data_IF_274304589658
#
_entry.id   IF_274304589658
#
_cell.length_a   1.000
_cell.length_b   1.000
_cell.length_c   1.000
_cell.angle_alpha   90.00
_cell.angle_beta   90.00
_cell.angle_gamma   90.00
#
_symmetry.space_group_name_H-M   'P 1'
#
loop_
_entity.id
_entity.type
_entity.pdbx_description
1 polymer ?
#
# COMPACT_ATOMS: atom_id res chain seq x y z
N UNK A 1 18.67 8.33 -16.47
CA UNK A 1 17.79 7.24 -16.33
C UNK A 1 18.14 6.03 -16.06
N UNK A 2 17.74 5.40 -14.92
CA UNK A 2 17.87 4.06 -14.40
C UNK A 2 17.26 3.29 -14.93
N UNK A 3 17.99 2.15 -15.67
CA UNK A 3 17.31 1.04 -16.61
C UNK A 3 17.13 -0.12 -15.17
N UNK A 4 15.83 -0.41 -15.23
CA UNK A 4 15.97 -1.45 -14.03
C UNK A 4 15.76 -3.02 -14.93
N UNK A 5 17.07 -3.58 -14.74
CA UNK A 5 17.15 -4.99 -15.20
C UNK A 5 16.73 -5.72 -14.68
N UNK A 6 15.81 -6.75 -15.23
CA UNK A 6 15.18 -7.95 -14.77
C UNK A 6 15.77 -8.50 -15.54
N UNK A 7 16.48 -9.84 -14.63
CA UNK A 7 17.25 -10.99 -15.47
C UNK A 7 16.15 -12.03 -15.28
N UNK A 8 15.86 -12.81 -16.10
CA UNK A 8 14.83 -13.57 -16.30
C UNK A 8 14.44 -14.32 -14.75
N UNK A 9 13.12 -15.02 -14.68
CA UNK A 9 13.09 -15.58 -13.42
C UNK A 9 13.19 -17.25 -13.35
N UNK A 10 14.06 -16.98 -12.88
CA UNK A 10 14.84 -19.02 -12.50
C UNK A 10 13.79 -19.15 -11.14
N UNK A 11 12.80 -20.17 -11.43
CA UNK A 11 11.79 -20.45 -10.66
C UNK A 11 12.77 -22.29 -9.71
N UNK A 12 12.94 -21.70 -8.38
CA UNK A 12 13.90 -22.43 -7.39
C UNK A 12 12.55 -22.74 -6.20
N UNK A 13 11.85 -24.25 -6.51
CA UNK A 13 11.16 -24.52 -5.45
C UNK A 13 9.93 -23.17 -4.61
N UNK A 14 9.55 -22.62 -5.64
CA UNK A 14 8.81 -21.94 -4.91
C UNK A 14 8.77 -20.21 -4.64
N UNK A 15 10.10 -20.06 -4.96
CA UNK A 15 10.50 -19.01 -4.77
C UNK A 15 11.28 -17.92 -5.78
N UNK A 16 10.91 -16.61 -5.99
CA UNK A 16 11.53 -16.11 -6.83
C UNK A 16 12.40 -14.89 -6.72
N UNK A 17 13.72 -14.72 -7.51
CA UNK A 17 15.04 -13.74 -7.19
C UNK A 17 14.60 -12.81 -8.33
N UNK A 18 14.85 -12.00 -7.32
CA UNK A 18 14.54 -10.23 -8.05
C UNK A 18 15.80 -9.45 -8.28
N UNK A 19 16.07 -8.86 -8.92
CA UNK A 19 17.39 -8.43 -9.03
C UNK A 19 16.84 -6.67 -8.68
N UNK A 20 17.45 -6.10 -8.06
CA UNK A 20 16.99 -4.93 -8.08
C UNK A 20 18.05 -3.30 -8.73
N UNK A 21 17.34 -2.63 -8.94
CA UNK A 21 18.36 -1.19 -10.05
C UNK A 21 19.76 -1.71 -9.12
N UNK A 22 20.05 -1.58 -7.91
CA UNK A 22 20.96 -1.21 -7.21
C UNK A 22 22.25 -2.67 -7.45
N UNK A 23 21.79 -3.40 -8.33
CA UNK A 23 21.99 -4.91 -8.64
C UNK A 23 22.23 -6.04 -7.59
N UNK A 24 21.56 -5.84 -6.64
CA UNK A 24 21.15 -6.80 -5.34
C UNK A 24 20.18 -7.75 -5.71
N UNK A 25 20.56 -9.32 -5.45
CA UNK A 25 19.72 -10.08 -5.64
C UNK A 25 18.65 -10.14 -4.29
N UNK A 26 17.35 -10.12 -4.33
CA UNK A 26 16.39 -10.95 -3.57
C UNK A 26 15.53 -11.88 -3.69
N UNK A 27 15.28 -13.10 -2.99
CA UNK A 27 14.88 -14.00 -3.19
C UNK A 27 13.23 -13.92 -2.70
N UNK A 28 12.39 -13.70 -3.54
CA UNK A 28 10.72 -13.82 -3.21
C UNK A 28 10.17 -14.64 -3.04
N UNK A 29 9.53 -15.71 -1.80
CA UNK A 29 8.44 -16.53 -2.00
C UNK A 29 7.55 -16.44 -3.47
N UNK A 30 7.61 -17.24 -4.19
CA UNK A 30 6.76 -17.26 -5.42
C UNK A 30 4.97 -16.88 -4.59
N UNK A 31 4.23 -15.89 -4.55
CA UNK A 31 2.96 -15.53 -4.47
C UNK A 31 2.80 -15.01 -6.07
N UNK A 32 1.65 -15.13 -6.22
CA UNK A 32 0.47 -14.90 -7.64
C UNK A 32 0.86 -13.08 -7.63
N UNK A 33 1.17 -12.40 -6.66
CA UNK A 33 1.03 -11.22 -6.58
C UNK A 33 2.50 -11.08 -6.03
N UNK A 34 3.18 -9.46 -7.00
CA UNK A 34 4.20 -8.86 -6.26
C UNK A 34 3.96 -7.77 -5.31
N UNK A 35 4.85 -6.86 -4.52
CA UNK A 35 4.89 -5.71 -4.23
C UNK A 35 6.27 -5.00 -4.37
N UNK A 36 5.99 -3.94 -4.26
CA UNK A 36 6.72 -2.49 -4.41
C UNK A 36 7.81 -2.81 -3.82
N UNK A 37 9.04 -2.38 -4.00
CA UNK A 37 9.91 -1.65 -3.51
C UNK A 37 9.95 -0.10 -3.35
N UNK A 38 10.69 -0.12 -2.28
CA UNK A 38 10.45 1.27 -2.34
C UNK A 38 10.82 2.73 -3.17
N UNK A 39 11.89 2.32 -3.83
CA UNK A 39 12.59 2.83 -5.46
C UNK A 39 11.60 2.82 -6.70
N UNK A 40 10.82 1.84 -6.27
CA UNK A 40 10.05 1.51 -7.52
C UNK A 40 8.73 2.04 -7.65
N UNK A 41 8.14 2.41 -6.04
CA UNK A 41 7.16 2.76 -5.81
C UNK A 41 7.31 4.62 -5.72
N UNK A 42 8.10 4.98 -5.35
CA UNK A 42 8.62 6.29 -5.64
C UNK A 42 8.57 6.84 -7.32
N UNK A 43 9.52 6.11 -8.62
CA UNK A 43 9.36 6.24 -8.85
C UNK A 43 7.96 5.97 -9.82
N UNK A 44 7.28 5.22 -9.53
CA UNK A 44 5.75 4.92 -10.09
C UNK A 44 4.79 5.95 -9.95
N UNK A 45 5.31 6.60 -8.40
CA UNK A 45 4.04 7.61 -7.74
C UNK A 45 4.52 8.73 -8.29
N UNK A 46 5.67 9.55 -8.81
CA UNK A 46 6.13 10.42 -9.31
C UNK A 46 5.68 10.32 -10.86
N UNK A 47 5.65 9.68 -11.48
CA UNK A 47 5.06 9.48 -13.25
C UNK A 47 3.43 9.10 -13.30
N UNK A 48 2.80 9.58 -11.89
CA UNK A 48 1.45 9.55 -11.70
C UNK A 48 0.75 11.07 -11.94
N UNK A 49 -0.24 11.48 -12.78
CA UNK A 49 -1.18 12.64 -12.49
C UNK A 49 -1.51 12.56 -10.92
N UNK A 50 -2.22 14.17 -11.02
CA UNK A 50 -2.38 14.60 -9.70
C UNK A 50 -3.57 13.94 -9.24
N UNK A 51 -4.82 13.27 -10.13
CA UNK A 51 -5.85 12.88 -10.12
C UNK A 51 -5.67 11.02 -9.83
N UNK A 52 -4.17 10.99 -10.48
CA UNK A 52 -4.24 9.23 -10.20
C UNK A 52 -3.56 9.30 -9.04
N UNK A 53 -2.27 10.36 -8.42
CA UNK A 53 -2.11 10.26 -7.37
C UNK A 53 -2.82 10.05 -5.90
N UNK A 54 -3.97 10.58 -5.87
CA UNK A 54 -5.31 10.14 -4.82
C UNK A 54 -5.36 9.14 -4.76
N UNK A 55 -5.74 8.00 -5.82
CA UNK A 55 -6.06 6.76 -5.21
C UNK A 55 -5.06 5.93 -4.93
N UNK A 56 -3.56 6.24 -5.59
CA UNK A 56 -2.44 5.43 -5.23
C UNK A 56 -1.88 6.26 -4.13
N UNK A 57 -2.21 6.96 -3.42
CA UNK A 57 -1.46 7.57 -2.30
C UNK A 57 -2.71 7.10 -1.17
N UNK A 58 -4.01 6.93 -1.33
CA UNK A 58 -5.15 6.44 -0.17
C UNK A 58 -4.77 4.95 -0.03
N UNK A 59 -4.66 4.18 -1.32
CA UNK A 59 -4.20 3.04 -0.90
C UNK A 59 -3.11 2.34 -0.22
N UNK A 60 -1.68 3.04 -0.45
CA UNK A 60 -0.62 2.89 -0.05
C UNK A 60 -0.65 3.42 1.62
N UNK A 61 -1.46 4.45 1.76
CA UNK A 61 -1.29 4.51 3.10
C UNK A 61 -2.44 4.03 4.02
N UNK A 62 -3.71 3.34 3.68
CA UNK A 62 -4.68 2.43 4.09
C UNK A 62 -4.12 1.26 3.88
N UNK A 63 -3.85 0.46 2.90
CA UNK A 63 -3.92 -0.76 2.95
C UNK A 63 -5.09 -1.47 2.84
N UNK A 64 -6.44 -0.52 2.23
CA UNK A 64 -7.85 -0.99 2.08
C UNK A 64 -7.83 -1.42 0.65
N UNK A 65 -8.98 -2.16 0.49
CA UNK A 65 -9.39 -2.30 -0.68
C UNK A 65 -9.78 -1.46 -2.01
N UNK A 66 -9.39 -1.33 -2.79
CA UNK A 66 -9.72 -0.11 -3.63
C UNK A 66 -11.61 0.42 -3.54
N UNK A 67 -12.27 -0.94 -3.50
CA UNK A 67 -13.91 -0.42 -3.68
C UNK A 67 -14.17 -0.09 -1.90
N UNK A 68 -13.21 -0.61 -1.17
CA UNK A 68 -13.50 0.37 0.21
C UNK A 68 -13.27 1.56 0.08
N UNK A 69 -12.10 2.10 -0.18
CA UNK A 69 -11.58 3.48 -0.28
C UNK A 69 -12.58 4.13 -1.19
N UNK A 70 -12.90 3.64 -2.21
CA UNK A 70 -14.36 4.38 -3.42
C UNK A 70 -15.27 5.10 -2.45
N UNK A 71 -15.91 4.33 -1.42
CA UNK A 71 -16.95 4.19 -0.40
C UNK A 71 -16.36 5.25 0.65
N UNK A 72 -14.92 5.97 0.91
CA UNK A 72 -14.78 6.79 1.91
C UNK A 72 -15.28 8.15 1.79
N UNK A 73 -16.28 8.43 2.19
CA UNK A 73 -16.48 9.77 2.54
C UNK A 73 -15.33 10.95 3.38
N UNK A 74 -15.66 11.69 3.48
CA UNK A 74 -14.54 13.01 3.94
C UNK A 74 -15.43 12.97 5.28
N UNK A 75 -16.30 13.07 5.38
CA UNK A 75 -17.24 12.57 6.98
C UNK A 75 -16.80 11.03 7.50
N UNK A 76 -16.02 10.27 7.22
CA UNK A 76 -15.66 8.88 7.12
C UNK A 76 -14.05 9.28 7.96
N UNK A 77 -13.58 10.52 7.49
CA UNK A 77 -12.14 10.38 8.10
C UNK A 77 -12.03 11.55 9.44
N UNK A 78 -11.90 10.94 10.50
CA UNK A 78 -11.37 11.36 11.79
C UNK A 78 -10.27 12.10 11.83
N UNK A 79 -10.03 13.59 12.09
CA UNK A 79 -9.24 14.13 11.70
C UNK A 79 -7.82 14.02 13.11
N UNK A 80 -9.06 14.14 14.12
CA UNK A 80 -8.16 14.66 15.39
C UNK A 80 -7.52 13.31 15.77
N UNK A 81 -8.12 12.18 15.55
CA UNK A 81 -7.58 10.54 15.94
C UNK A 81 -6.54 9.89 14.90
N UNK A 82 -6.84 10.64 13.47
CA UNK A 82 -5.67 9.78 12.32
C UNK A 82 -5.99 9.22 12.38
N UNK A 83 -7.44 9.18 11.62
CA UNK A 83 -8.20 7.34 11.45
C UNK A 83 -9.35 7.53 10.41
N UNK A 84 -9.45 6.59 10.09
CA UNK A 84 -10.67 6.38 8.44
C UNK A 84 -11.43 5.26 8.80
N UNK A 85 -13.09 5.49 8.61
CA UNK A 85 -13.92 4.82 8.96
C UNK A 85 -13.87 3.96 7.65
N UNK A 86 -14.21 2.32 7.73
CA UNK A 86 -13.92 2.07 6.47
C UNK A 86 -15.48 0.91 6.73
N UNK A 87 -16.79 1.39 6.15
CA UNK A 87 -18.17 1.17 5.79
C UNK A 87 -18.21 0.31 4.98
N UNK A 88 -17.54 -0.08 4.11
CA UNK A 88 -18.09 -1.30 2.92
C UNK A 88 -16.80 -2.43 2.68
N UNK A 89 -16.85 -2.87 3.84
CA UNK A 89 -15.87 -3.89 3.90
C UNK A 89 -16.49 -5.64 3.09
N UNK A 90 -15.88 -6.49 3.24
CA UNK A 90 -16.08 -7.59 2.62
C UNK A 90 -17.61 -8.83 3.87
N UNK A 91 -16.53 -8.46 4.99
CA UNK A 91 -17.27 -8.82 6.20
C UNK A 91 -18.66 -8.56 6.95
N UNK A 92 -18.93 -9.23 6.78
CA UNK A 92 -20.35 -9.26 6.88
C UNK A 92 -20.70 -9.70 9.02
N UNK A 93 -21.63 -8.99 10.00
CA UNK A 93 -21.90 -9.24 11.28
C UNK A 93 -22.98 -10.26 11.08
N UNK A 94 -23.30 -10.90 12.30
CA UNK A 94 -24.10 -12.26 12.39
C UNK A 94 -25.89 -11.80 11.90
N UNK A 95 -26.52 -10.58 12.03
CA UNK A 95 -26.93 -9.98 11.33
C UNK A 95 -27.66 -9.97 9.78
N UNK A 96 -26.41 -9.92 9.22
CA UNK A 96 -26.04 -9.82 7.86
C UNK A 96 -25.79 -8.08 7.64
N UNK A 97 -25.10 -7.41 8.55
CA UNK A 97 -25.07 -6.07 8.05
C UNK A 97 -23.89 -5.67 7.61
N UNK A 98 -22.80 -4.90 7.27
CA UNK A 98 -21.33 -5.09 7.07
C UNK A 98 -20.45 -4.49 8.02
N UNK A 99 -19.59 -5.30 8.44
CA UNK A 99 -18.39 -4.98 9.55
C UNK A 99 -18.01 -4.15 9.18
N UNK A 100 -17.39 -3.22 10.12
CA UNK A 100 -17.02 -1.63 10.06
C UNK A 100 -16.07 -1.85 10.89
N UNK A 101 -15.15 -1.47 10.07
CA UNK A 101 -13.27 -1.16 11.06
C UNK A 101 -12.43 0.63 10.57
N UNK A 102 -11.75 0.51 11.63
CA UNK A 102 -11.66 2.03 11.55
C UNK A 102 -9.65 1.64 11.29
N UNK A 103 -9.19 2.21 10.32
CA UNK A 103 -7.72 2.26 10.44
C UNK A 103 -6.94 3.32 10.60
N UNK A 104 -6.22 3.03 11.31
CA UNK A 104 -5.19 4.27 11.53
C UNK A 104 -4.26 4.59 10.44
N UNK A 105 -4.08 5.55 10.49
CA UNK A 105 -3.22 6.21 9.15
C UNK A 105 -2.49 7.81 10.13
N UNK A 106 -1.35 8.04 9.22
CA UNK A 106 -0.61 8.68 9.80
C UNK A 106 -0.61 9.85 9.75
N UNK A 107 -0.48 11.02 10.90
CA UNK A 107 -0.48 12.25 10.36
C UNK A 107 -0.24 12.94 9.52
N UNK A 108 0.87 12.63 8.65
CA UNK A 108 1.37 12.85 7.37
C UNK A 108 0.24 12.93 6.46
N UNK A 109 -0.45 11.68 6.15
CA UNK A 109 -1.20 11.81 5.24
C UNK A 109 -2.79 12.12 5.82
N UNK A 110 -2.99 12.41 6.59
CA UNK A 110 -4.26 12.97 7.43
C UNK A 110 -3.89 14.45 6.47
N UNK A 111 -2.53 15.30 6.64
CA UNK A 111 -2.42 16.46 6.41
C UNK A 111 -2.50 16.68 5.03
N UNK A 112 -2.33 15.26 4.22
CA UNK A 112 -2.35 15.46 2.80
C UNK A 112 -4.14 15.19 2.49
N UNK A 113 -4.73 14.46 3.10
CA UNK A 113 -5.87 14.78 2.79
C UNK A 113 -6.44 15.74 3.08
N UNK A 114 -6.55 16.38 4.04
CA UNK A 114 -6.71 17.87 4.21
C UNK A 114 -6.65 18.99 2.86
N UNK A 115 -5.35 18.89 2.27
CA UNK A 115 -4.89 19.50 1.11
C UNK A 115 -6.05 18.89 0.13
N UNK A 116 -5.83 17.92 -0.28
CA UNK A 116 -7.19 17.00 -0.84
C UNK A 116 -8.11 17.44 -1.18
N UNK A 117 -8.66 17.22 -0.28
CA UNK A 117 -10.05 18.37 0.24
C UNK A 117 -10.19 19.33 -0.25
N UNK A 118 -9.29 20.26 0.21
CA UNK A 118 -9.16 21.72 -0.51
C UNK A 118 -8.95 21.69 -1.92
N UNK A 119 -8.14 20.89 -2.10
CA UNK A 119 -8.10 21.08 -3.60
C UNK A 119 -9.36 20.96 -4.76
N UNK A 120 -9.72 20.16 -4.06
CA UNK A 120 -11.32 19.47 -4.90
C UNK A 120 -12.65 19.76 -4.28
N UNK A 121 -12.50 20.89 -3.62
CA UNK A 121 -13.73 21.23 -2.59
C UNK A 121 -14.71 20.25 -2.34
N UNK A 122 -14.00 19.65 -1.66
CA UNK A 122 -15.02 18.30 -0.92
C UNK A 122 -16.52 18.89 -0.02
N UNK A 123 -17.09 18.73 -0.33
CA UNK A 123 -18.02 18.66 1.34
C UNK A 123 -18.13 17.16 1.94
N UNK A 124 -17.98 17.46 3.33
CA UNK A 124 -18.38 15.97 4.38
C UNK A 124 -19.24 14.42 3.56
N UNK A 125 -20.13 14.73 2.89
CA UNK A 125 -20.68 13.80 1.82
C UNK A 125 -20.05 13.16 0.81
N UNK A 126 -19.04 13.88 0.24
CA UNK A 126 -18.48 13.93 -0.65
C UNK A 126 -17.56 12.08 -0.74
N UNK A 127 -17.65 11.77 -1.96
CA UNK A 127 -16.66 10.78 -1.89
C UNK A 127 -15.44 11.39 -2.28
N UNK A 128 -14.34 10.75 -2.12
CA UNK A 128 -12.40 11.35 -2.92
C UNK A 128 -12.81 10.70 -4.20
N UNK A 129 -12.29 11.64 -4.86
CA UNK A 129 -11.68 11.14 -6.62
C UNK A 129 -10.66 9.69 -6.68
N UNK A 130 -11.75 8.54 -6.60
CA UNK A 130 -10.90 7.16 -6.46
C UNK A 130 -11.54 6.34 -7.89
N UNK A 131 -9.94 6.17 -8.59
CA UNK A 131 -10.55 5.70 -9.85
C UNK A 131 -11.24 4.41 -9.35
N UNK A 132 -11.66 3.87 -10.44
CA UNK A 132 -12.36 2.66 -10.31
C UNK A 132 -11.53 1.51 -10.39
N UNK A 133 -11.43 0.32 -9.99
CA UNK A 133 -10.74 -0.91 -9.84
C UNK A 133 -10.53 -1.13 -11.50
N UNK A 134 -10.86 -1.62 -12.60
CA UNK A 134 -10.63 -1.13 -13.80
C UNK A 134 -9.59 -0.05 -14.27
N UNK A 135 -9.96 1.24 -14.20
CA UNK A 135 -9.38 2.29 -14.38
C UNK A 135 -8.05 2.05 -14.01
N UNK A 136 -7.65 1.92 -12.23
CA UNK A 136 -6.70 1.99 -11.61
C UNK A 136 -5.56 0.75 -11.85
N UNK A 137 -6.28 -0.33 -12.60
CA UNK A 137 -5.45 -1.22 -13.02
C UNK A 137 -4.68 -0.95 -14.13
N UNK A 138 -5.80 -0.20 -15.08
CA UNK A 138 -4.97 0.36 -16.58
C UNK A 138 -4.30 1.08 -16.36
N UNK A 139 -4.45 2.40 -15.36
CA UNK A 139 -3.24 3.06 -14.76
C UNK A 139 -1.92 2.38 -14.46
N UNK A 140 -2.18 1.57 -13.78
CA UNK A 140 -0.72 0.71 -12.79
C UNK A 140 -0.06 0.62 -14.18
N UNK A 141 -0.97 -0.74 -14.60
CA UNK A 141 0.03 -1.33 -15.88
C UNK A 141 0.47 -0.45 -16.87
N UNK A 142 -0.42 0.65 -17.38
CA UNK A 142 0.43 2.04 -18.51
C UNK A 142 1.39 2.62 -17.62
N UNK A 143 1.26 2.77 -16.53
CA UNK A 143 2.52 3.70 -15.62
C UNK A 143 3.95 2.68 -15.36
N UNK A 144 3.62 1.56 -14.96
CA UNK A 144 4.67 0.88 -14.98
C UNK A 144 5.72 0.31 -16.23
N UNK A 145 4.78 0.39 -17.28
CA UNK A 145 5.65 -0.39 -18.47
C UNK A 145 6.38 1.31 -18.78
N UNK A 146 5.90 2.15 -18.78
CA UNK A 146 6.62 3.18 -19.37
C UNK A 146 7.45 3.46 -18.53
N UNK A 147 7.32 3.00 -17.20
CA UNK A 147 8.85 3.23 -16.77
C UNK A 147 9.64 2.38 -16.73
N UNK A 148 9.45 1.18 -17.02
CA UNK A 148 10.39 0.54 -17.80
C UNK A 148 10.63 -0.91 -16.77
N UNK A 149 9.33 -1.17 -15.57
CA UNK A 149 9.07 -2.05 -14.73
C UNK A 149 8.88 -3.55 -15.73
N UNK A 150 9.77 -4.23 -15.43
CA UNK A 150 10.17 -5.92 -16.24
C UNK A 150 8.58 -6.51 -16.27
N UNK A 151 8.42 -6.75 -15.44
CA UNK A 151 7.41 -7.86 -14.61
C UNK A 151 5.89 -6.66 -14.47
N UNK A 152 6.00 -5.87 -15.34
CA UNK A 152 4.85 -4.54 -14.66
C UNK A 152 3.26 -5.68 -15.00
N UNK A 153 3.62 -6.87 -15.72
CA UNK A 153 2.18 -7.47 -16.22
C UNK A 153 1.76 -8.54 -14.48
N UNK A 154 2.82 -8.71 -13.68
CA UNK A 154 2.60 -9.14 -12.56
C UNK A 154 1.46 -7.94 -11.37
N UNK A 155 1.38 -6.55 -11.78
CA UNK A 155 0.92 -6.13 -10.79
C UNK A 155 -0.61 -5.74 -10.74
N UNK A 156 -1.20 -5.67 -10.03
CA UNK A 156 -2.99 -5.43 -10.07
C UNK A 156 -2.88 -3.85 -8.38
N UNK A 157 -4.10 -3.44 -8.44
CA UNK A 157 -4.49 -2.74 -7.45
C UNK A 157 -3.72 -2.94 -6.09
N UNK A 158 -4.59 -4.59 -6.36
CA UNK A 158 -4.05 -5.19 -4.74
C UNK A 158 -2.75 -5.66 -4.38
N UNK A 159 -1.44 -5.24 -5.80
CA UNK A 159 -0.37 -5.35 -4.95
C UNK A 159 0.27 -4.33 -4.01
N UNK A 160 -0.73 -2.75 -4.02
CA UNK A 160 -0.54 -1.87 -3.35
C UNK A 160 -0.97 -2.31 -1.68
N UNK A 161 -1.97 -2.99 -1.60
CA UNK A 161 -2.82 -3.30 -0.05
C UNK A 161 -1.67 -4.13 0.57
N UNK A 162 -0.58 -5.99 -0.22
CA UNK A 162 0.15 -6.09 -0.25
C UNK A 162 1.85 -5.34 -0.36
N UNK A 163 1.99 -4.00 -0.86
CA UNK A 163 2.99 -3.56 -0.63
C UNK A 163 3.04 -2.98 0.88
N UNK A 164 2.08 -2.59 1.54
CA UNK A 164 1.83 -1.64 3.04
C UNK A 164 1.87 -2.98 3.89
N UNK A 165 1.17 -3.84 3.31
CA UNK A 165 1.63 -5.27 4.63
C UNK A 165 3.07 -5.69 4.50
N UNK A 166 3.57 -5.92 3.78
CA UNK A 166 5.05 -6.29 3.83
C UNK A 166 6.16 -5.39 4.21
N UNK A 167 5.93 -3.81 4.07
CA UNK A 167 6.62 -3.05 4.92
C UNK A 167 6.30 -2.40 6.30
N UNK A 168 5.22 -3.08 6.48
CA UNK A 168 4.88 -2.62 8.06
C UNK A 168 5.42 -3.62 8.72
N UNK A 169 5.28 -4.74 8.01
CA UNK A 169 6.40 -5.95 8.55
C UNK A 169 7.78 -5.77 8.97
N UNK A 170 8.25 -5.25 7.58
CA UNK A 170 9.97 -5.11 7.42
C UNK A 170 10.62 -4.32 8.45
N UNK A 171 9.25 -3.42 8.88
CA UNK A 171 9.73 -2.27 9.64
C UNK A 171 9.13 -2.53 11.37
N UNK A 172 9.38 -3.89 11.53
CA UNK A 172 8.85 -5.03 12.98
C UNK A 172 7.33 -4.54 13.63
N UNK A 173 6.78 -4.06 12.79
CA UNK A 173 5.04 -3.36 13.04
C UNK A 173 4.39 -4.90 13.69
N UNK A 174 3.85 -4.84 15.00
CA UNK A 174 3.65 -6.14 15.90
C UNK A 174 2.26 -7.03 14.63
N UNK A 175 2.89 -8.29 14.49
CA UNK A 175 2.03 -9.05 13.51
C UNK A 175 0.60 -9.00 13.75
N UNK A 176 0.34 -8.72 14.71
CA UNK A 176 -1.25 -8.47 15.44
C UNK A 176 -2.11 -6.98 14.96
N UNK A 177 -1.38 -5.76 15.49
CA UNK A 177 -1.70 -4.41 14.92
C UNK A 177 -1.81 -5.03 13.28
N UNK A 178 -0.50 -5.86 12.66
CA UNK A 178 -0.77 -5.17 11.12
C UNK A 178 -1.95 -6.22 10.87
N UNK A 179 -2.10 -7.56 11.33
CA UNK A 179 -3.82 -7.97 11.22
C UNK A 179 -4.99 -7.66 11.56
N UNK A 180 -5.26 -6.95 12.84
CA UNK A 180 -5.98 -6.13 12.76
C UNK A 180 -6.29 -5.05 11.79
N UNK A 181 -4.96 -3.90 11.23
CA UNK A 181 -5.59 -2.98 10.30
C UNK A 181 -5.48 -3.89 9.07
N UNK A 182 -5.65 -4.90 8.29
CA UNK A 182 -5.80 -5.51 7.09
C UNK A 182 -7.15 -5.62 7.11
N UNK A 183 -7.73 -6.54 8.43
CA UNK A 183 -8.74 -7.36 8.73
C UNK A 183 -8.84 -8.87 8.62
N UNK A 184 -7.67 -9.17 8.42
CA UNK A 184 -7.34 -10.91 8.35
C UNK A 184 -6.81 -11.55 9.13
N UNK A 185 -6.71 -12.91 9.26
CA UNK A 185 -6.30 -13.70 10.11
C UNK A 185 -4.91 -13.52 10.57
N UNK A 186 -4.27 -13.82 11.63
CA UNK A 186 -2.47 -13.83 11.51
C UNK A 186 -2.31 -15.30 11.16
N UNK A 187 -2.98 -16.26 10.37
CA UNK A 187 -2.74 -17.56 9.74
C UNK A 187 -2.55 -17.12 7.78
N UNK A 188 -3.56 -16.29 7.57
CA UNK A 188 -3.22 -15.75 6.31
C UNK A 188 -2.11 -14.62 6.24
N UNK A 189 -1.75 -14.22 7.16
CA UNK A 189 -0.54 -13.14 7.18
C UNK A 189 0.78 -13.82 7.14
N UNK A 190 1.24 -15.15 7.73
CA UNK A 190 1.95 -15.88 8.47
C UNK A 190 2.57 -16.30 6.47
N UNK A 191 1.67 -16.88 5.86
CA UNK A 191 1.37 -17.71 4.43
C UNK A 191 2.35 -16.70 3.05
N UNK A 192 1.98 -15.68 3.45
CA UNK A 192 2.53 -14.15 2.52
C UNK A 192 3.74 -13.87 2.66
N UNK A 193 4.42 -13.61 3.62
CA UNK A 193 5.36 -12.82 4.25
C UNK A 193 7.02 -13.46 3.28
N UNK A 194 7.46 -12.37 2.92
CA UNK A 194 8.73 -12.40 2.50
C UNK A 194 9.33 -12.12 3.88
N UNK A 195 10.70 -12.77 3.43
CA UNK A 195 11.93 -12.10 4.72
C UNK A 195 11.87 -11.19 4.88
N UNK A 196 12.12 -10.37 6.59
CA UNK A 196 12.01 -9.05 7.18
C UNK A 196 13.25 -8.48 6.57
N UNK A 197 14.60 -9.65 6.20
CA UNK A 197 15.97 -8.67 5.73
C UNK A 197 15.62 -8.63 4.31
N UNK A 198 14.82 -8.49 3.38
CA UNK A 198 14.76 -8.14 2.27
C UNK A 198 14.89 -6.82 1.97
N UNK A 199 15.25 -6.03 3.14
CA UNK A 199 14.97 -4.21 3.05
C UNK A 199 16.01 -4.34 4.25
N UNK A 200 16.81 -3.27 3.37
CA UNK A 200 18.21 -2.40 3.92
C UNK A 200 17.78 -1.35 5.00
N UNK A 201 18.74 -0.46 5.44
CA UNK A 201 18.13 0.37 6.30
C UNK A 201 18.01 1.79 5.38
N UNK A 202 18.34 1.49 4.28
CA UNK A 202 17.79 2.65 3.55
C UNK A 202 16.65 2.78 2.78
N UNK A 203 15.91 1.46 2.49
CA UNK A 203 14.75 0.87 1.96
C UNK A 203 13.92 1.33 3.40
N UNK A 204 13.92 0.77 4.70
CA UNK A 204 12.97 0.91 6.11
C UNK A 204 13.29 2.50 6.07
N UNK A 205 14.10 3.65 5.67
CA UNK A 205 14.04 5.25 6.06
C UNK A 205 13.04 5.67 5.09
N UNK A 206 13.17 4.70 4.21
CA UNK A 206 12.49 5.66 2.34
C UNK A 206 10.99 5.11 2.95
N UNK A 207 10.44 3.59 3.33
CA UNK A 207 9.24 3.28 3.77
C UNK A 207 8.74 4.15 4.67
N UNK A 208 9.09 4.62 5.62
CA UNK A 208 8.37 5.69 6.66
C UNK A 208 8.52 6.88 6.07
N UNK A 209 8.98 7.72 5.26
CA UNK A 209 9.40 8.58 4.35
C UNK A 209 8.01 8.62 3.46
N UNK A 210 7.68 7.04 3.04
CA UNK A 210 6.30 7.05 1.96
C UNK A 210 5.23 7.42 2.91
N UNK A 211 4.76 6.29 3.97
CA UNK A 211 3.86 6.08 4.81
C UNK A 211 3.65 6.68 6.08
N UNK A 212 4.80 7.88 6.17
CA UNK A 212 4.50 8.90 7.57
C UNK A 212 4.82 7.99 8.91
N UNK A 213 5.60 7.47 9.11
CA UNK A 213 5.17 7.05 10.86
C UNK A 213 4.77 6.05 11.02
N UNK A 214 3.41 5.75 10.24
CA UNK A 214 2.04 4.86 10.83
C UNK A 214 2.85 3.66 11.56
N UNK A 215 2.39 3.66 12.80
CA UNK A 215 2.67 3.09 13.76
C UNK A 215 4.19 2.90 14.25
N UNK A 216 4.77 4.41 14.03
CA UNK A 216 6.01 4.39 14.67
C UNK A 216 5.69 5.51 15.87
N UNK A 217 5.78 4.62 16.94
CA UNK A 217 5.89 5.20 18.48
C UNK A 217 7.52 5.53 18.19
N UNK A 218 7.81 7.05 18.75
CA UNK A 218 8.53 7.58 19.42
C UNK A 218 9.07 6.79 20.63
N UNK A 219 8.85 5.71 20.64
CA UNK A 219 9.60 5.20 22.55
C UNK A 219 10.87 5.15 22.42
N UNK A 220 10.60 6.74 22.92
CA UNK A 220 12.46 7.06 23.88
C UNK A 220 13.14 5.83 23.99
N UNK A 221 13.91 5.42 23.99
CA UNK A 221 15.07 4.94 24.51
C UNK A 221 14.97 5.93 26.06
N UNK A 222 14.52 5.59 26.98
CA UNK A 222 15.00 5.72 28.52
C UNK A 222 15.76 4.82 29.07
#
# INVERSE_FOLDING_TARGET
MAKFKTNHFTSLQGSKEIIRTNGMKYTVRQNRFRYFFPDEWMTFYDALSSKQKVTFNFLINTGARINEVRNVCVQDVDFDRNSIIIKWTKARNEDGSRKMRVLSVSPQFIKWVRATIKEYELKPADHFPILSTPAANICMKKTLRKINIPDWLMFSVHNVRKTLETWLISLDVDSLKVSKHFGHSITVASKFYVSPDTFNFEDKRAIRDIIGELYYHQGGFR
#
